data_IF_892262140780
#
_entry.id   IF_892262140780
#
_cell.length_a   1.000
_cell.length_b   1.000
_cell.length_c   1.000
_cell.angle_alpha   90.00
_cell.angle_beta   90.00
_cell.angle_gamma   90.00
#
_symmetry.space_group_name_H-M   'P 1'
#
loop_
_entity.id
_entity.type
_entity.pdbx_description
1 polymer ?
#
# COMPACT_ATOMS: atom_id res chain seq x y z
N UNK A 1 -0.84 -13.59 -23.52
CA UNK A 1 -2.13 -12.42 -23.44
C UNK A 1 -1.56 -11.40 -22.43
N UNK A 2 -2.74 -10.09 -22.49
CA UNK A 2 -2.58 -8.73 -22.61
C UNK A 2 -2.67 -8.12 -21.30
N UNK A 3 -2.15 -8.13 -20.10
CA UNK A 3 -2.72 -7.87 -18.84
C UNK A 3 -2.00 -6.30 -18.13
N UNK A 4 -3.37 -5.22 -18.22
CA UNK A 4 -3.24 -4.00 -17.99
C UNK A 4 -3.92 -3.62 -16.51
N UNK A 5 -2.61 -3.24 -16.09
CA UNK A 5 -2.17 -3.04 -14.50
C UNK A 5 -2.05 -1.14 -14.49
N UNK A 6 -3.67 -1.03 -13.61
CA UNK A 6 -4.25 0.19 -13.61
C UNK A 6 -3.80 1.14 -11.67
N UNK A 7 -2.96 1.76 -11.87
CA UNK A 7 -2.54 1.69 -10.44
C UNK A 7 -2.21 3.60 -10.51
N UNK A 8 -2.55 3.94 -9.31
CA UNK A 8 -2.41 5.81 -8.96
C UNK A 8 -0.84 5.92 -8.74
N UNK A 9 -0.21 6.99 -8.89
CA UNK A 9 1.22 7.46 -9.58
C UNK A 9 1.97 7.70 -7.88
N UNK A 10 1.81 6.69 -7.14
CA UNK A 10 2.51 6.40 -5.55
C UNK A 10 3.27 5.39 -5.53
N UNK A 11 4.38 5.29 -4.55
CA UNK A 11 5.02 4.03 -4.61
C UNK A 11 4.00 2.96 -3.86
N UNK A 12 3.63 3.29 -2.64
CA UNK A 12 2.91 2.26 -1.87
C UNK A 12 1.89 1.75 -2.93
N UNK A 13 0.99 2.17 -3.90
CA UNK A 13 0.15 1.40 -4.65
C UNK A 13 1.07 0.81 -5.77
N UNK A 14 2.03 1.34 -6.57
CA UNK A 14 2.69 0.35 -7.32
C UNK A 14 3.25 -0.55 -7.11
N UNK A 15 4.46 -0.65 -5.59
CA UNK A 15 5.10 -1.50 -5.37
C UNK A 15 4.17 -2.39 -4.75
N UNK A 16 3.02 -2.30 -4.15
CA UNK A 16 2.12 -3.62 -3.97
C UNK A 16 1.55 -4.61 -5.45
N UNK A 17 1.60 -4.04 -6.66
CA UNK A 17 1.45 -4.61 -7.66
C UNK A 17 2.13 -5.39 -8.30
N UNK A 18 3.57 -4.77 -7.98
CA UNK A 18 4.50 -5.65 -8.72
C UNK A 18 4.51 -7.28 -9.17
N UNK A 19 5.02 -7.79 -7.43
CA UNK A 19 5.11 -8.68 -7.76
C UNK A 19 4.11 -9.94 -8.61
N UNK A 20 2.91 -9.59 -8.52
CA UNK A 20 2.28 -10.52 -9.27
C UNK A 20 2.24 -9.88 -10.83
N UNK A 21 2.80 -8.74 -11.13
CA UNK A 21 2.75 -8.12 -12.57
C UNK A 21 4.11 -9.34 -13.08
N UNK A 22 5.31 -9.13 -12.13
CA UNK A 22 6.57 -10.09 -12.82
C UNK A 22 5.96 -11.23 -12.81
N UNK A 23 5.17 -12.01 -11.95
CA UNK A 23 4.91 -13.24 -11.84
C UNK A 23 3.90 -13.64 -13.38
N UNK A 24 3.16 -13.00 -14.05
CA UNK A 24 2.70 -12.61 -15.18
C UNK A 24 3.44 -12.66 -16.82
N UNK A 25 4.72 -11.50 -16.28
CA UNK A 25 5.41 -11.39 -17.19
C UNK A 25 6.31 -12.74 -17.23
N UNK A 26 6.59 -13.55 -16.51
CA UNK A 26 7.56 -14.72 -16.03
C UNK A 26 7.22 -15.87 -16.54
N UNK A 27 5.50 -15.81 -16.64
CA UNK A 27 4.69 -16.98 -17.47
C UNK A 27 4.40 -16.59 -18.76
N UNK A 28 5.11 -15.70 -19.31
CA UNK A 28 5.43 -15.08 -20.85
C UNK A 28 3.81 -14.31 -21.38
N UNK A 29 3.50 -13.42 -20.57
CA UNK A 29 1.96 -12.62 -20.47
C UNK A 29 2.68 -11.80 -20.99
N UNK A 30 2.02 -10.23 -21.71
CA UNK A 30 2.57 -8.79 -21.55
C UNK A 30 1.40 -8.42 -20.83
N UNK A 31 2.49 -7.83 -19.96
CA UNK A 31 2.13 -6.90 -18.98
C UNK A 31 1.88 -5.31 -19.36
N UNK A 32 1.27 -4.18 -18.93
CA UNK A 32 1.61 -2.57 -18.90
C UNK A 32 0.93 -2.25 -18.13
N UNK A 33 1.86 -1.03 -17.21
CA UNK A 33 1.11 0.10 -16.10
C UNK A 33 0.40 0.86 -16.85
N UNK A 34 -0.70 1.20 -16.65
CA UNK A 34 -1.22 2.59 -16.62
C UNK A 34 -0.89 3.37 -15.41
N UNK A 35 -0.56 4.74 -15.85
CA UNK A 35 -0.21 5.26 -14.64
C UNK A 35 0.00 6.73 -14.78
N UNK A 36 0.04 8.17 -13.99
CA UNK A 36 0.64 9.09 -14.03
C UNK A 36 1.83 9.36 -14.85
N UNK A 37 1.98 10.53 -15.93
CA UNK A 37 3.25 10.52 -16.79
C UNK A 37 4.50 10.35 -16.05
N UNK A 38 4.35 11.38 -14.75
CA UNK A 38 5.66 11.45 -13.51
C UNK A 38 6.48 10.17 -13.36
N UNK A 39 5.23 9.05 -13.53
CA UNK A 39 5.86 7.52 -12.71
C UNK A 39 6.35 6.73 -13.65
N UNK A 40 6.48 7.29 -15.07
CA UNK A 40 7.05 5.87 -16.22
C UNK A 40 8.20 5.85 -15.64
N UNK A 41 9.65 6.58 -15.46
CA UNK A 41 10.98 6.22 -15.46
C UNK A 41 10.84 5.13 -14.56
N UNK A 42 9.83 4.93 -13.19
CA UNK A 42 9.88 4.19 -12.24
C UNK A 42 9.07 2.74 -12.29
N UNK A 43 8.00 2.37 -13.54
CA UNK A 43 7.48 1.39 -14.19
C UNK A 43 8.72 1.17 -15.30
N UNK A 44 9.37 2.28 -16.55
CA UNK A 44 10.01 1.21 -16.92
C UNK A 44 11.70 0.09 -16.01
N UNK A 45 12.26 0.80 -15.29
CA UNK A 45 13.01 0.70 -14.09
C UNK A 45 12.91 -0.93 -13.87
N UNK A 46 11.69 -1.44 -13.71
CA UNK A 46 11.18 -2.29 -13.04
C UNK A 46 11.15 -3.45 -14.21
N UNK A 47 10.74 -3.11 -15.66
CA UNK A 47 11.17 -3.63 -17.09
C UNK A 47 9.58 -4.21 -17.37
N UNK A 48 8.85 -2.91 -16.87
CA UNK A 48 7.49 -3.19 -17.72
C UNK A 48 7.27 -1.95 -18.97
N UNK A 49 6.37 -2.13 -19.47
CA UNK A 49 5.66 -1.07 -20.84
C UNK A 49 5.30 0.05 -19.90
N UNK A 50 5.42 1.45 -19.76
CA UNK A 50 4.59 2.29 -18.92
C UNK A 50 3.28 3.07 -20.29
N UNK A 51 2.30 3.10 -19.80
CA UNK A 51 1.25 4.08 -20.43
C UNK A 51 1.02 5.31 -19.31
N UNK A 52 0.75 6.66 -19.96
CA UNK A 52 0.86 7.45 -19.63
C UNK A 52 -0.81 8.12 -19.46
N UNK A 53 -1.23 7.80 -17.85
CA UNK A 53 -2.88 7.88 -17.74
C UNK A 53 -2.79 8.29 -16.22
N UNK A 54 -4.18 9.36 -16.25
CA UNK A 54 -4.50 9.76 -15.12
C UNK A 54 -3.59 10.96 -15.18
N UNK A 55 -3.89 11.27 -13.98
CA UNK A 55 -3.48 13.06 -13.77
C UNK A 55 -2.22 12.47 -13.01
N UNK A 56 -1.04 13.14 -12.54
CA UNK A 56 0.44 13.16 -11.99
C UNK A 56 -0.03 14.02 -10.99
N UNK A 57 0.58 13.02 -9.53
CA UNK A 57 0.65 13.79 -8.27
C UNK A 57 1.99 14.08 -7.98
N UNK A 58 1.82 15.41 -8.02
CA UNK A 58 3.33 16.03 -7.20
C UNK A 58 2.86 16.61 -6.34
N UNK A 59 3.75 16.16 -5.30
CA UNK A 59 3.28 15.89 -3.94
C UNK A 59 2.03 15.50 -3.07
N UNK A 60 1.67 15.78 -2.41
CA UNK A 60 0.74 14.88 -1.50
C UNK A 60 -0.70 15.00 -2.11
N UNK A 61 -1.64 13.95 -2.37
CA UNK A 61 -2.88 13.48 -2.93
C UNK A 61 -3.66 14.72 -2.73
N UNK A 62 -3.61 14.98 -1.28
CA UNK A 62 -4.78 16.28 -0.71
C UNK A 62 -4.81 17.17 -1.37
N UNK A 63 -4.03 17.33 -2.01
CA UNK A 63 -3.85 19.33 -2.85
C UNK A 63 -4.82 18.91 -3.95
N UNK A 64 -4.89 17.97 -5.03
CA UNK A 64 -5.58 17.60 -6.04
C UNK A 64 -7.16 17.52 -5.16
N UNK A 65 -6.82 17.11 -4.39
CA UNK A 65 -8.26 16.41 -4.14
C UNK A 65 -9.06 18.07 -3.55
N UNK A 66 -8.57 19.04 -3.09
CA UNK A 66 -8.87 20.38 -2.83
C UNK A 66 -9.36 20.93 -4.26
N UNK A 67 -9.29 20.77 -5.20
CA UNK A 67 -9.92 21.09 -6.69
C UNK A 67 -10.86 20.62 -6.82
N UNK A 68 -11.91 19.81 -6.15
CA UNK A 68 -13.03 19.74 -6.68
C UNK A 68 -13.94 20.70 -5.98
N UNK A 69 -14.93 21.15 -7.02
CA UNK A 69 -15.81 22.26 -6.49
C UNK A 69 -16.74 22.28 -5.00
N UNK A 70 -16.91 20.88 -4.55
CA UNK A 70 -17.55 20.19 -3.48
C UNK A 70 -16.59 19.91 -2.33
N UNK A 71 -15.58 20.30 -2.12
CA UNK A 71 -14.86 19.83 -1.39
C UNK A 71 -15.04 20.49 0.00
N UNK A 72 -15.52 21.33 0.28
CA UNK A 72 -15.66 22.12 1.62
C UNK A 72 -17.14 21.09 1.80
N UNK A 73 -17.84 20.96 1.18
CA UNK A 73 -19.19 19.76 1.33
C UNK A 73 -19.07 18.92 2.15
N UNK A 74 -17.97 18.06 1.05
CA UNK A 74 -17.39 16.94 1.40
C UNK A 74 -16.42 16.40 2.80
N UNK A 75 -15.71 17.70 3.12
CA UNK A 75 -15.18 17.53 4.34
C UNK A 75 -16.34 17.84 5.72
N UNK A 76 -17.10 18.84 5.19
CA UNK A 76 -18.16 18.77 6.30
C UNK A 76 -19.24 17.68 6.25
N UNK A 77 -19.45 16.44 5.04
CA UNK A 77 -20.17 15.45 4.94
C UNK A 77 -19.38 14.50 6.61
N UNK A 78 -18.03 14.12 5.31
CA UNK A 78 -17.61 13.19 5.65
C UNK A 78 -15.98 13.80 7.26
N UNK A 79 -16.37 13.50 8.55
CA UNK A 79 -15.00 14.30 9.24
C UNK A 79 -14.09 13.14 9.23
N UNK A 80 -14.15 12.02 8.67
CA UNK A 80 -12.93 11.19 8.64
C UNK A 80 -12.04 11.44 7.55
N UNK A 81 -10.83 11.80 7.37
CA UNK A 81 -9.43 12.16 6.54
C UNK A 81 -9.85 10.99 5.21
N UNK A 82 -10.00 10.18 5.90
CA UNK A 82 -10.21 8.36 5.35
C UNK A 82 -10.92 8.69 4.50
N UNK A 83 -11.89 8.64 4.69
CA UNK A 83 -13.28 8.96 4.08
C UNK A 83 -13.21 9.83 2.57
N UNK A 84 -12.40 10.92 3.07
CA UNK A 84 -12.55 12.20 2.15
C UNK A 84 -11.17 11.66 1.35
N UNK A 85 -10.26 11.06 1.73
CA UNK A 85 -9.39 10.35 0.77
C UNK A 85 -10.15 9.66 -0.18
N UNK A 86 -10.84 8.48 0.03
CA UNK A 86 -11.35 7.35 -0.71
C UNK A 86 -12.48 8.41 -1.99
N UNK A 87 -13.11 9.71 -0.88
CA UNK A 87 -13.75 10.46 -2.25
C UNK A 87 -13.01 11.18 -3.04
N UNK A 88 -11.72 11.64 -2.85
CA UNK A 88 -10.92 12.27 -4.37
C UNK A 88 -10.88 11.09 -4.97
N UNK A 89 -9.98 9.60 -4.33
CA UNK A 89 -9.87 9.10 -5.56
C UNK A 89 -10.70 8.59 -6.20
N UNK A 90 -12.18 8.22 -6.03
CA UNK A 90 -13.38 8.83 -7.36
C UNK A 90 -13.59 9.75 -8.05
N UNK A 91 -13.73 11.10 -7.10
CA UNK A 91 -13.93 12.11 -8.15
C UNK A 91 -13.21 12.96 -8.85
N UNK A 92 -11.93 13.22 -8.37
CA UNK A 92 -10.90 13.95 -8.44
C UNK A 92 -10.10 13.18 -9.83
N UNK A 93 -9.70 11.56 -9.17
CA UNK A 93 -8.49 11.05 -10.18
C UNK A 93 -9.30 10.19 -11.29
N UNK A 94 -10.16 9.83 -10.65
CA UNK A 94 -11.46 8.83 -11.76
C UNK A 94 -11.53 8.89 -12.86
N UNK A 95 -12.34 10.23 -12.97
CA UNK A 95 -12.40 10.50 -14.41
C UNK A 95 -11.56 10.47 -15.28
N UNK A 96 -10.50 11.36 -15.43
CA UNK A 96 -9.26 11.34 -16.15
C UNK A 96 -8.49 9.75 -16.59
N UNK A 97 -8.73 9.00 -15.64
CA UNK A 97 -8.08 7.85 -15.60
C UNK A 97 -8.65 6.99 -16.53
N UNK A 98 -10.69 7.20 -16.40
CA UNK A 98 -11.28 6.51 -17.00
C UNK A 98 -11.08 6.78 -18.80
N UNK A 99 -11.21 8.08 -18.51
CA UNK A 99 -10.84 8.49 -20.05
C UNK A 99 -9.67 7.94 -21.33
N UNK A 100 -8.08 8.16 -20.20
CA UNK A 100 -7.28 7.73 -20.73
C UNK A 100 -7.28 6.37 -20.90
N UNK A 101 -7.45 5.34 -19.85
CA UNK A 101 -8.01 3.80 -19.86
C UNK A 101 -8.96 3.14 -21.15
N UNK A 102 -10.04 4.33 -21.56
CA UNK A 102 -10.97 3.76 -21.97
C UNK A 102 -10.07 4.11 -23.64
N UNK A 103 -9.70 4.97 -24.28
CA UNK A 103 -8.74 5.31 -25.43
C UNK A 103 -7.74 4.01 -25.25
N UNK A 104 -6.90 3.52 -24.33
CA UNK A 104 -6.24 2.66 -24.26
C UNK A 104 -6.57 1.27 -24.49
N UNK A 105 -7.24 1.15 -23.83
CA UNK A 105 -8.24 -0.29 -24.26
C UNK A 105 -8.72 -0.89 -25.80
N UNK A 106 -8.79 0.57 -26.39
CA UNK A 106 -9.50 0.60 -28.04
C UNK A 106 -8.41 -0.32 -28.99
N UNK A 107 -6.96 0.60 -28.31
CA UNK A 107 -5.42 0.66 -29.20
C UNK A 107 -4.49 -0.88 -28.21
N UNK A 108 -4.96 -0.99 -27.61
CA UNK A 108 -3.43 -1.74 -26.88
C UNK A 108 -4.73 -3.23 -26.29
N UNK A 109 -6.22 -3.15 -26.36
CA UNK A 109 -6.76 -4.78 -26.04
C UNK A 109 -5.91 -5.39 -24.70
N UNK A 110 -6.84 -5.13 -23.77
CA UNK A 110 -5.93 -5.51 -22.56
C UNK A 110 -7.17 -7.18 -22.95
N UNK A 111 -6.65 -7.73 -22.44
CA UNK A 111 -7.93 -9.20 -22.11
C UNK A 111 -8.43 -9.10 -20.24
N UNK A 112 -7.47 -8.45 -19.64
CA UNK A 112 -8.04 -8.28 -17.75
C UNK A 112 -7.54 -6.71 -17.46
N UNK A 113 -8.16 -6.30 -17.00
CA UNK A 113 -7.37 -5.02 -16.20
C UNK A 113 -7.92 -5.62 -15.01
N UNK A 114 -6.32 -5.11 -14.30
CA UNK A 114 -5.96 -5.33 -12.57
C UNK A 114 -5.48 -4.32 -12.00
N UNK A 115 -6.46 -3.89 -11.10
CA UNK A 115 -6.38 -2.48 -10.57
C UNK A 115 -5.84 -2.29 -9.31
N UNK A 116 -5.41 -1.12 -8.81
CA UNK A 116 -5.40 -0.99 -7.61
C UNK A 116 -6.35 -0.60 -6.86
N UNK A 117 -6.89 -1.05 -5.47
CA UNK A 117 -7.88 -0.96 -4.65
C UNK A 117 -8.56 0.81 -4.80
N UNK A 118 -7.68 1.83 -5.08
CA UNK A 118 -8.20 3.07 -4.74
C UNK A 118 -7.71 3.61 -5.83
N UNK A 119 -7.85 2.85 -7.48
CA UNK A 119 -7.83 3.46 -8.69
C UNK A 119 -9.30 2.87 -8.91
N UNK A 120 -10.00 3.91 -9.77
CA UNK A 120 -11.73 3.38 -10.46
C UNK A 120 -11.58 3.56 -11.59
N UNK A 121 -10.55 4.30 -12.47
CA UNK A 121 -10.82 4.81 -13.79
C UNK A 121 -10.60 3.77 -14.65
N UNK A 122 -9.84 2.43 -13.90
CA UNK A 122 -9.44 1.42 -14.67
C UNK A 122 -11.28 0.86 -14.45
N UNK A 123 -11.29 0.44 -13.46
CA UNK A 123 -12.72 0.16 -12.82
C UNK A 123 -13.89 0.36 -14.18
N UNK A 124 -13.94 1.75 -13.94
CA UNK A 124 -14.68 2.19 -14.96
C UNK A 124 -14.42 1.94 -16.33
N UNK A 125 -13.29 2.33 -17.01
CA UNK A 125 -13.35 1.70 -18.62
C UNK A 125 -13.49 -0.16 -18.86
N UNK A 126 -13.26 -0.79 -17.58
CA UNK A 126 -13.31 -2.16 -17.99
C UNK A 126 -15.02 -2.35 -18.05
N UNK A 127 -15.44 -1.80 -16.87
CA UNK A 127 -17.67 -1.19 -17.33
C UNK A 127 -17.66 -1.69 -18.59
N UNK A 128 -17.34 -0.20 -18.99
CA UNK A 128 -17.91 0.56 -20.09
C UNK A 128 -17.49 -0.69 -21.67
N UNK A 129 -15.88 -1.35 -21.52
CA UNK A 129 -15.93 -2.11 -22.76
C UNK A 129 -16.35 -3.84 -22.34
N UNK A 130 -16.92 -3.92 -21.18
CA UNK A 130 -17.01 -5.28 -20.52
C UNK A 130 -15.80 -6.35 -20.72
N UNK A 131 -15.15 -6.00 -20.32
CA UNK A 131 -13.49 -6.09 -20.13
C UNK A 131 -13.97 -6.54 -18.45
N UNK A 132 -13.53 -8.15 -18.33
CA UNK A 132 -13.26 -8.36 -16.65
C UNK A 132 -12.24 -8.01 -16.01
N UNK A 133 -12.10 -7.58 -15.25
CA UNK A 133 -11.33 -7.08 -14.13
C UNK A 133 -11.32 -7.62 -12.35
N UNK A 134 -9.57 -7.01 -12.27
CA UNK A 134 -9.42 -7.73 -10.91
C UNK A 134 -8.83 -6.94 -9.80
N UNK A 135 -8.65 -6.90 -8.58
CA UNK A 135 -8.89 -5.61 -7.71
C UNK A 135 -7.71 -6.36 -6.74
N UNK A 136 -5.89 -5.87 -6.52
CA UNK A 136 -5.23 -6.18 -5.34
C UNK A 136 -5.39 -5.47 -4.24
N UNK A 137 -5.71 -5.89 -2.95
CA UNK A 137 -5.91 -5.01 -2.11
C UNK A 137 -4.83 -5.00 -0.68
N UNK A 138 -4.92 -4.35 0.10
CA UNK A 138 -4.02 -4.23 1.43
C UNK A 138 -4.22 -4.96 2.39
N UNK A 139 -4.11 -4.35 3.33
CA UNK A 139 -4.18 -4.57 5.10
C UNK A 139 -5.49 -4.92 4.81
N UNK A 140 -6.50 -3.68 4.94
CA UNK A 140 -7.50 -3.91 5.21
C UNK A 140 -8.41 -4.00 3.69
N UNK A 141 -9.44 -4.25 3.34
CA UNK A 141 -10.48 -4.13 2.21
C UNK A 141 -11.52 -2.85 2.64
N UNK A 142 -10.77 -1.78 1.92
CA UNK A 142 -11.40 -0.65 2.20
C UNK A 142 -12.52 -0.42 0.43
N UNK A 143 -13.72 -0.49 1.62
CA UNK A 143 -14.84 -0.56 0.87
C UNK A 143 -15.30 1.10 0.30
N UNK A 144 -15.30 1.58 -0.95
CA UNK A 144 -16.21 2.52 -0.92
C UNK A 144 -17.71 2.38 -1.40
N UNK A 145 -18.06 1.48 -0.84
CA UNK A 145 -19.75 0.95 -0.89
C UNK A 145 -19.99 0.98 0.70
N UNK A 146 -19.18 1.67 1.12
CA UNK A 146 -19.64 1.54 2.81
C UNK A 146 -19.34 3.18 3.31
N UNK A 147 -18.05 3.31 2.81
CA UNK A 147 -17.41 4.80 2.74
C UNK A 147 -18.26 5.86 2.43
N UNK A 148 -18.12 5.90 0.76
CA UNK A 148 -19.22 7.11 0.24
C UNK A 148 -19.42 6.47 -1.09
N UNK A 149 -20.61 5.59 -0.69
CA UNK A 149 -20.94 5.01 -2.69
C UNK A 149 -21.30 5.84 -3.66
N UNK A 150 -21.95 7.32 -3.09
CA UNK A 150 -23.01 8.15 -3.77
C UNK A 150 -21.60 8.47 -4.70
N UNK A 151 -20.61 9.23 -4.22
CA UNK A 151 -19.29 9.18 -5.50
C UNK A 151 -19.05 8.33 -6.55
N UNK A 152 -19.16 6.87 -5.91
CA UNK A 152 -18.78 5.89 -7.23
C UNK A 152 -20.25 5.73 -8.05
N UNK A 153 -21.21 6.05 -7.63
CA UNK A 153 -22.57 6.53 -8.42
C UNK A 153 -22.54 6.82 -9.12
N UNK A 154 -22.19 7.99 -8.91
CA UNK A 154 -21.98 9.74 -9.21
C UNK A 154 -21.06 9.28 -11.00
N UNK A 155 -20.00 8.83 -10.39
CA UNK A 155 -18.83 8.71 -10.99
C UNK A 155 -19.21 7.70 -12.71
N UNK A 156 -20.35 6.53 -12.57
CA UNK A 156 -20.84 5.83 -13.04
C UNK A 156 -21.76 6.44 -13.67
N UNK A 157 -22.59 7.15 -13.37
CA UNK A 157 -23.70 7.99 -14.33
C UNK A 157 -22.84 8.53 -15.07
N UNK A 158 -21.80 9.36 -14.70
CA UNK A 158 -20.77 10.07 -15.47
C UNK A 158 -20.40 10.02 -16.80
N UNK A 159 -19.84 8.15 -16.79
CA UNK A 159 -19.48 7.46 -18.08
C UNK A 159 -20.92 6.42 -18.57
N UNK A 160 -22.31 6.84 -18.39
CA UNK A 160 -23.35 5.91 -18.63
C UNK A 160 -23.18 4.46 -18.46
N UNK A 161 -22.79 4.05 -17.76
CA UNK A 161 -23.31 3.03 -16.74
C UNK A 161 -24.21 2.48 -16.13
N UNK A 162 -24.45 1.26 -16.49
CA UNK A 162 -26.57 0.62 -16.09
C UNK A 162 -25.97 1.10 -14.46
N UNK A 163 -27.17 1.22 -14.17
CA UNK A 163 -27.27 1.29 -12.98
C UNK A 163 -27.31 0.15 -12.05
N UNK A 164 -26.38 0.20 -10.73
CA UNK A 164 -25.68 -0.91 -9.94
C UNK A 164 -25.51 0.12 -8.38
N UNK A 165 -26.66 0.00 -7.98
CA UNK A 165 -27.16 1.08 -6.63
C UNK A 165 -26.17 0.31 -5.69
N UNK A 166 -26.07 -1.13 -5.43
CA UNK A 166 -25.12 -1.42 -4.21
C UNK A 166 -24.09 -2.02 -4.91
N UNK A 167 -23.21 -1.19 -5.72
CA UNK A 167 -21.97 -1.65 -6.57
C UNK A 167 -21.34 -2.85 -6.51
N UNK A 168 -22.20 -3.77 -6.90
CA UNK A 168 -22.31 -4.98 -7.30
C UNK A 168 -20.79 -5.53 -7.97
N UNK A 169 -20.60 -4.48 -9.24
CA UNK A 169 -19.91 -4.82 -10.22
C UNK A 169 -18.27 -4.15 -10.12
N UNK A 170 -18.23 -3.56 -8.87
CA UNK A 170 -16.76 -3.07 -8.54
C UNK A 170 -15.60 -4.09 -7.99
N UNK A 171 -16.46 -5.20 -7.01
CA UNK A 171 -15.21 -6.19 -6.85
C UNK A 171 -16.30 -7.67 -7.72
N UNK A 172 -16.96 -7.63 -8.49
CA UNK A 172 -17.63 -8.97 -9.27
C UNK A 172 -16.75 -10.27 -9.23
N UNK A 173 -15.20 -10.07 -10.31
CA UNK A 173 -14.86 -11.23 -10.53
C UNK A 173 -14.15 -11.98 -10.03
N UNK A 174 -13.02 -11.35 -9.29
CA UNK A 174 -11.45 -11.75 -9.00
C UNK A 174 -10.71 -10.61 -7.89
N UNK A 175 -10.29 -11.18 -6.58
CA UNK A 175 -9.88 -9.92 -5.79
C UNK A 175 -8.62 -10.69 -5.13
N UNK A 176 -7.02 -10.14 -5.45
CA UNK A 176 -6.13 -10.69 -4.86
C UNK A 176 -5.76 -10.03 -3.61
N UNK A 177 -4.91 -11.15 -2.29
CA UNK A 177 -4.92 -10.28 -1.27
C UNK A 177 -3.93 -11.53 -0.66
N UNK A 178 -2.66 -10.83 -0.19
CA UNK A 178 -1.32 -11.44 0.19
C UNK A 178 -0.77 -11.34 1.60
N UNK A 179 -2.18 -11.44 2.35
CA UNK A 179 -2.05 -11.59 3.83
C UNK A 179 -2.97 -12.99 3.97
N UNK A 180 -2.41 -13.07 5.50
CA UNK A 180 -3.20 -14.61 5.59
C UNK A 180 -4.82 -14.04 6.13
N UNK A 181 -5.37 -14.91 6.32
CA UNK A 181 -6.64 -14.81 6.30
C UNK A 181 -7.09 -14.77 7.93
N UNK A 182 -6.78 -14.96 8.88
CA UNK A 182 -6.98 -13.51 10.07
C UNK A 182 -6.61 -12.30 10.15
N UNK A 183 -5.66 -12.34 8.80
CA UNK A 183 -5.63 -10.23 8.61
C UNK A 183 -7.45 -10.10 8.27
N UNK A 184 -8.09 -9.57 8.98
CA UNK A 184 -9.37 -9.15 8.15
C UNK A 184 -10.10 -8.67 9.79
N UNK A 185 -10.90 -6.99 8.96
CA UNK A 185 -11.37 -6.43 10.04
C UNK A 185 -12.95 -7.38 9.86
N UNK A 186 -13.68 -7.88 11.03
CA UNK A 186 -14.63 -8.05 11.38
C UNK A 186 -15.82 -7.24 10.91
N UNK A 187 -16.18 -5.93 10.84
CA UNK A 187 -16.45 -4.86 10.27
C UNK A 187 -16.52 -4.37 8.88
N UNK A 188 -15.31 -5.18 8.13
CA UNK A 188 -15.10 -5.21 6.63
C UNK A 188 -14.54 -5.95 6.03
N UNK A 189 -15.40 -7.27 5.46
CA UNK A 189 -15.02 -8.60 5.28
C UNK A 189 -15.07 -8.24 3.87
N UNK A 190 -13.47 -9.01 3.56
CA UNK A 190 -13.17 -9.20 2.32
C UNK A 190 -14.80 -9.70 0.98
N UNK A 191 -14.30 -9.47 -0.27
CA UNK A 191 -15.42 -10.07 -1.03
C UNK A 191 -15.24 -11.28 -1.25
N UNK A 192 -16.37 -12.34 -1.45
CA UNK A 192 -16.81 -14.00 -1.36
C UNK A 192 -15.59 -14.31 -2.82
N UNK A 193 -15.04 -12.99 -3.74
CA UNK A 193 -14.41 -13.81 -5.02
C UNK A 193 -12.82 -13.17 -4.17
N UNK A 194 -12.58 -13.04 -2.97
CA UNK A 194 -11.07 -12.89 -2.56
C UNK A 194 -10.13 -13.96 -2.54
N UNK A 195 -9.39 -14.18 -3.29
CA UNK A 195 -7.99 -15.48 -3.19
C UNK A 195 -7.06 -14.62 -2.58
N UNK A 196 -6.49 -15.92 -1.33
CA UNK A 196 -4.98 -15.43 -0.99
C UNK A 196 -3.91 -16.04 -0.94
N UNK A 197 -2.85 -15.40 -1.45
CA UNK A 197 -1.68 -16.29 -1.83
C UNK A 197 -0.08 -15.32 -1.43
N UNK A 198 0.90 -16.15 -1.53
CA UNK A 198 2.12 -15.96 -1.18
C UNK A 198 2.60 -15.08 -2.15
N UNK A 199 2.96 -13.63 -1.96
CA UNK A 199 3.81 -12.53 -2.64
C UNK A 199 5.39 -12.20 -1.84
N UNK A 200 5.70 -11.65 -2.27
CA UNK A 200 6.87 -11.32 -1.65
C UNK A 200 6.84 -10.26 -1.54
N UNK A 201 6.97 -9.05 -0.42
CA UNK A 201 7.08 -7.40 -0.88
C UNK A 201 8.11 -6.84 -1.69
N UNK A 202 7.71 -6.44 -2.22
CA UNK A 202 8.90 -5.11 -3.27
C UNK A 202 8.79 -3.74 -3.22
N UNK A 203 10.17 -3.31 -3.15
CA UNK A 203 10.60 -1.85 -2.82
C UNK A 203 11.61 -1.50 -3.53
N UNK A 204 12.30 -2.28 -4.09
CA UNK A 204 13.58 -1.73 -5.46
C UNK A 204 13.12 -1.47 -6.78
N UNK A 205 12.63 -0.37 -7.31
CA UNK A 205 12.37 -0.11 -7.91
C UNK A 205 13.32 1.31 -9.05
N UNK A 206 14.04 1.46 -8.44
CA UNK A 206 15.43 2.31 -8.56
C UNK A 206 16.94 1.54 -8.24
N UNK A 207 17.86 1.93 -8.45
CA UNK A 207 19.29 2.10 -8.38
C UNK A 207 19.60 1.70 -6.93
N UNK A 208 18.52 2.03 -5.88
CA UNK A 208 18.58 1.72 -4.03
C UNK A 208 19.67 0.63 -3.79
N UNK A 209 20.21 0.19 -3.10
CA UNK A 209 21.30 -0.47 -2.53
C UNK A 209 20.89 -0.23 -0.91
N UNK A 210 21.39 -1.51 -0.30
CA UNK A 210 21.66 -1.78 0.93
C UNK A 210 22.96 -0.94 1.39
N UNK A 211 23.72 0.43 2.10
CA UNK A 211 24.61 1.44 2.63
C UNK A 211 25.87 0.26 3.33
N UNK A 212 26.76 0.68 2.91
CA UNK A 212 27.81 -0.69 3.78
C UNK A 212 28.15 -0.37 4.92
N UNK A 213 27.92 -0.17 5.77
CA UNK A 213 27.69 0.41 7.06
C UNK A 213 26.44 -0.10 7.50
N UNK A 214 25.78 -0.80 7.42
CA UNK A 214 24.62 -1.66 7.36
C UNK A 214 25.12 -2.97 8.41
N UNK A 215 26.29 -3.28 7.91
CA UNK A 215 27.16 -4.40 8.40
C UNK A 215 28.40 -4.45 9.40
N UNK A 216 28.22 -3.33 9.49
CA UNK A 216 29.70 -2.45 10.46
C UNK A 216 28.65 -2.26 12.03
N UNK A 217 27.51 -2.14 11.85
CA UNK A 217 26.37 -1.89 12.99
C UNK A 217 27.15 -2.73 14.28
N UNK A 218 27.20 -1.92 15.64
CA UNK A 218 27.52 -2.78 16.73
C UNK A 218 26.46 -3.71 17.15
N UNK A 219 27.22 -4.52 17.92
CA UNK A 219 26.25 -6.14 17.99
C UNK A 219 24.80 -6.12 19.50
N UNK A 220 24.28 -5.15 19.05
CA UNK A 220 22.35 -4.81 19.56
C UNK A 220 21.60 -4.20 19.15
N UNK A 221 20.83 -4.50 19.84
CA UNK A 221 19.76 -4.53 19.08
C UNK A 221 19.45 -3.66 18.18
N UNK A 222 18.53 -3.83 16.59
CA UNK A 222 18.83 -2.75 15.48
C UNK A 222 17.26 -2.49 15.00
N UNK A 223 16.51 -0.99 14.89
CA UNK A 223 15.47 -1.01 15.01
C UNK A 223 15.05 0.42 14.46
N UNK A 224 13.88 -0.34 13.14
CA UNK A 224 14.37 0.26 11.65
C UNK A 224 13.00 1.16 12.18
N UNK A 225 13.20 2.55 11.43
CA UNK A 225 11.70 3.46 11.65
C UNK A 225 11.66 4.15 10.39
N UNK A 226 10.55 4.22 10.03
CA UNK A 226 9.57 5.10 8.62
C UNK A 226 8.78 5.49 9.08
N UNK A 227 7.90 6.75 8.02
CA UNK A 227 6.92 7.38 8.08
C UNK A 227 5.99 7.02 7.30
N UNK A 228 6.71 5.98 6.01
CA UNK A 228 6.56 5.96 4.55
C UNK A 228 6.75 6.69 3.37
N UNK A 229 6.46 6.77 2.52
CA UNK A 229 7.14 7.84 0.99
C UNK A 229 6.03 9.19 0.34
N UNK A 230 4.49 9.14 0.98
CA UNK A 230 3.95 10.03 0.84
C UNK A 230 3.37 10.62 2.02
N UNK A 231 2.63 10.55 3.15
CA UNK A 231 2.12 10.73 4.03
C UNK A 231 2.96 11.00 5.57
N UNK A 232 4.22 11.58 4.80
CA UNK A 232 5.18 11.50 5.97
C UNK A 232 5.85 12.68 6.73
N UNK A 233 4.91 14.00 5.86
CA UNK A 233 5.41 15.11 6.46
C UNK A 233 4.81 15.76 7.93
N UNK A 234 5.27 14.74 8.86
CA UNK A 234 5.33 15.24 10.16
C UNK A 234 6.38 15.58 11.17
N UNK A 235 6.97 16.69 10.92
CA UNK A 235 8.34 16.59 11.72
C UNK A 235 8.07 16.59 13.28
N UNK A 236 6.98 16.54 13.57
CA UNK A 236 6.61 15.81 15.11
C UNK A 236 6.76 15.07 15.74
N UNK A 237 6.20 14.05 14.48
CA UNK A 237 6.30 12.87 14.90
C UNK A 237 7.76 12.17 14.33
N UNK A 238 8.47 12.43 13.65
CA UNK A 238 10.28 12.70 13.58
C UNK A 238 10.79 12.68 14.93
N UNK A 239 10.51 13.65 15.01
CA UNK A 239 11.26 14.69 16.65
C UNK A 239 11.35 13.49 17.45
N UNK A 240 10.13 13.21 18.46
CA UNK A 240 9.32 12.13 18.99
C UNK A 240 10.10 10.54 18.79
N UNK A 241 10.27 10.09 17.45
CA UNK A 241 11.19 8.83 17.26
C UNK A 241 12.48 9.11 17.41
N UNK A 242 12.96 10.30 16.74
CA UNK A 242 14.37 10.55 16.69
C UNK A 242 15.02 11.09 18.77
N UNK A 243 14.23 11.40 19.26
CA UNK A 243 14.45 11.70 21.03
C UNK A 243 13.97 10.49 21.83
N UNK A 244 13.46 9.42 21.10
CA UNK A 244 12.70 7.98 22.32
C UNK A 244 14.04 6.62 21.62
N UNK A 245 14.68 7.05 20.25
CA UNK A 245 15.52 6.35 20.12
C UNK A 245 16.97 6.94 20.61
N UNK A 246 17.21 8.16 20.50
CA UNK A 246 18.22 8.47 21.30
C UNK A 246 18.47 8.28 22.65
N UNK A 247 17.67 7.98 23.39
CA UNK A 247 17.56 7.25 24.84
C UNK A 247 17.79 6.24 25.17
N UNK A 248 17.79 5.18 23.80
CA UNK A 248 17.93 3.85 24.27
C UNK A 248 19.12 3.17 23.80
N UNK A 249 19.59 1.75 24.28
CA UNK A 249 20.75 1.20 23.81
C UNK A 249 20.79 0.27 22.35
N UNK A 250 20.29 0.70 21.56
CA UNK A 250 19.65 0.18 19.94
C UNK A 250 20.75 1.42 18.99
N UNK A 251 20.96 0.60 17.85
CA UNK A 251 21.03 0.89 16.46
C UNK A 251 19.69 1.56 16.48
N UNK A 252 19.33 2.60 15.54
CA UNK A 252 18.65 3.14 15.15
C UNK A 252 19.16 3.46 13.27
N UNK A 253 17.81 3.01 12.66
CA UNK A 253 18.21 3.33 11.22
C UNK A 253 16.10 3.96 10.37
N UNK A 254 16.58 5.23 10.36
CA UNK A 254 15.66 6.09 9.90
C UNK A 254 15.59 6.33 8.17
N UNK A 255 14.48 5.97 7.75
CA UNK A 255 14.50 6.82 6.58
C UNK A 255 13.15 7.65 6.15
N UNK A 256 13.45 8.98 6.20
CA UNK A 256 12.57 10.39 6.00
C UNK A 256 12.07 10.51 4.61
N UNK A 257 11.92 9.50 4.00
CA UNK A 257 11.24 9.53 2.72
C UNK A 257 11.80 10.70 1.55
N UNK A 258 12.03 10.22 0.12
CA UNK A 258 12.93 10.97 -0.43
C UNK A 258 12.74 12.55 -0.74
N UNK A 259 11.79 13.17 -0.47
CA UNK A 259 11.23 14.55 -0.27
C UNK A 259 11.97 15.32 1.06
N UNK A 260 12.93 14.84 1.83
CA UNK A 260 13.19 15.53 2.98
C UNK A 260 14.88 15.07 2.82
N UNK A 261 15.23 16.51 3.65
CA UNK A 261 16.81 16.40 3.77
C UNK A 261 17.69 15.32 4.99
N UNK A 262 17.96 14.60 4.97
CA UNK A 262 18.76 14.13 6.67
C UNK A 262 19.26 14.59 7.29
N UNK A 263 20.00 15.91 6.46
CA UNK A 263 20.67 16.77 6.97
C UNK A 263 20.50 17.50 8.68
N UNK A 264 18.77 17.93 7.91
CA UNK A 264 17.96 18.75 8.91
C UNK A 264 18.02 18.47 9.90
N UNK A 265 18.38 16.97 10.40
CA UNK A 265 18.17 15.80 12.13
C UNK A 265 19.48 16.05 12.44
N UNK A 266 20.92 16.82 11.88
CA UNK A 266 22.03 17.14 12.95
C UNK A 266 22.09 18.02 14.04
N UNK A 267 22.70 17.60 14.74
CA UNK A 267 23.88 16.76 14.94
C UNK A 267 23.06 15.27 15.33
N UNK A 268 23.57 14.11 15.24
CA UNK A 268 23.08 13.00 15.99
C UNK A 268 24.18 12.52 16.57
N UNK A 269 23.26 11.06 17.54
CA UNK A 269 24.25 10.13 18.16
C UNK A 269 25.04 9.23 17.58
N UNK A 270 26.08 8.94 17.59
CA UNK A 270 26.73 7.81 16.47
C UNK A 270 26.07 6.00 16.87
N UNK A 271 24.72 6.15 17.23
CA UNK A 271 24.11 4.77 16.95
C UNK A 271 23.01 4.92 16.17
N UNK A 272 22.75 6.69 15.85
CA UNK A 272 21.51 6.63 14.92
C UNK A 272 22.00 7.15 13.60
N UNK A 273 21.39 6.65 12.54
CA UNK A 273 21.82 6.65 11.12
C UNK A 273 20.33 6.97 10.48
N UNK A 274 20.58 8.23 9.43
CA UNK A 274 19.42 8.40 8.76
C UNK A 274 19.18 9.03 7.44
N UNK A 275 18.57 7.88 6.37
CA UNK A 275 18.71 8.07 5.24
C UNK A 275 17.38 8.87 4.64
N UNK A 276 17.32 8.84 3.30
CA UNK A 276 16.18 9.29 2.44
C UNK A 276 15.32 8.07 2.40
N UNK A 277 16.39 7.25 1.77
CA UNK A 277 15.48 5.70 1.81
C UNK A 277 16.08 4.60 1.75
N UNK A 278 16.03 3.92 2.05
CA UNK A 278 16.85 2.22 1.81
C UNK A 278 15.73 1.42 1.82
N UNK A 279 15.96 0.12 0.92
CA UNK A 279 14.72 -0.86 0.76
C UNK A 279 14.94 -1.70 1.90
N UNK A 280 12.87 -1.66 2.72
CA UNK A 280 13.36 -2.51 3.29
C UNK A 280 13.42 -3.68 2.96
N UNK A 281 12.69 -4.27 2.02
CA UNK A 281 13.24 -5.82 1.60
C UNK A 281 14.84 -6.36 1.49
N UNK A 282 15.69 -4.91 1.74
CA UNK A 282 16.81 -5.53 2.03
C UNK A 282 17.45 -4.66 3.52
N UNK A 283 16.63 -4.15 4.19
CA UNK A 283 17.02 -3.53 5.06
C UNK A 283 16.46 -4.52 6.59
N UNK A 284 15.35 -4.78 6.53
CA UNK A 284 14.54 -5.90 7.20
C UNK A 284 15.15 -6.40 7.73
N UNK A 285 16.50 -7.52 6.98
CA UNK A 285 16.48 -8.64 7.30
C UNK A 285 17.39 -8.15 8.48
N UNK A 286 18.39 -7.29 8.34
CA UNK A 286 19.10 -6.74 9.78
C UNK A 286 19.02 -5.86 10.58
N UNK A 287 17.79 -6.16 10.98
CA UNK A 287 16.80 -5.20 12.11
C UNK A 287 16.10 -6.33 13.27
N UNK A 288 15.85 -6.11 14.06
CA UNK A 288 15.30 -6.85 15.27
C UNK A 288 13.34 -6.16 15.49
N UNK A 289 13.50 -5.02 14.85
CA UNK A 289 12.18 -4.69 14.85
C UNK A 289 11.94 -3.67 14.07
N UNK A 290 10.50 -3.30 13.55
CA UNK A 290 10.11 -1.85 12.71
C UNK A 290 8.84 -0.86 13.46
N UNK A 291 9.49 0.03 13.01
CA UNK A 291 8.83 1.47 13.64
C UNK A 291 8.05 2.19 12.95
N UNK A 292 6.72 2.01 12.29
CA UNK A 292 6.25 2.52 11.23
C UNK A 292 4.87 3.09 11.34
N UNK A 293 4.48 3.48 10.07
CA UNK A 293 2.77 4.67 9.82
C UNK A 293 1.73 3.75 9.95
N UNK A 294 2.23 2.22 9.75
CA UNK A 294 1.06 1.46 9.52
C UNK A 294 0.44 1.69 8.16
N UNK A 295 1.16 1.50 7.62
CA UNK A 295 1.13 1.62 5.56
C UNK A 295 1.40 -0.02 5.29
N UNK A 296 0.61 -0.09 4.53
CA UNK A 296 0.69 -1.82 3.90
C UNK A 296 2.23 -2.70 3.25
N UNK A 297 2.73 -1.77 2.97
CA UNK A 297 4.02 -2.18 2.35
C UNK A 297 4.75 -2.42 3.56
N UNK A 298 5.26 -1.35 4.36
CA UNK A 298 6.20 -2.05 5.83
C UNK A 298 5.07 -2.60 6.63
N UNK A 299 3.81 -2.48 7.09
CA UNK A 299 3.32 -4.49 7.09
C UNK A 299 3.92 -5.28 6.56
N UNK A 300 3.32 -5.28 5.23
CA UNK A 300 3.93 -6.20 4.53
C UNK A 300 5.18 -6.71 4.66
N UNK A 301 6.53 -6.11 4.43
CA UNK A 301 7.71 -6.51 4.73
C UNK A 301 8.13 -7.05 6.40
N UNK A 302 7.54 -6.30 7.19
CA UNK A 302 7.56 -6.53 8.47
C UNK A 302 7.10 -8.04 8.64
N UNK A 303 5.97 -8.69 8.29
CA UNK A 303 5.01 -10.25 8.42
C UNK A 303 6.21 -10.42 7.43
N UNK A 304 6.46 -10.45 6.42
CA UNK A 304 7.10 -11.12 5.75
C UNK A 304 8.06 -11.71 6.62
N UNK A 305 9.20 -10.82 7.23
CA UNK A 305 10.78 -10.99 7.68
C UNK A 305 10.17 -11.43 8.66
N UNK A 306 9.00 -11.28 9.88
CA UNK A 306 8.40 -12.10 10.90
C UNK A 306 8.73 -11.27 11.67
N UNK A 307 9.09 -9.72 11.89
CA UNK A 307 9.44 -8.96 12.73
C UNK A 307 8.04 -8.21 13.80
N UNK A 308 8.44 -8.23 15.19
CA UNK A 308 7.76 -7.09 15.87
C UNK A 308 7.48 -5.81 15.69
N UNK A 309 6.45 -5.15 15.97
CA UNK A 309 5.94 -3.81 15.17
C UNK A 309 5.66 -2.86 16.28
N UNK A 310 6.07 -1.71 16.15
CA UNK A 310 5.68 -0.21 16.69
C UNK A 310 4.69 0.93 15.41
N UNK A 311 3.74 0.74 15.63
CA UNK A 311 2.64 1.63 14.89
C UNK A 311 2.44 3.27 15.51
N UNK A 312 2.81 3.84 14.70
CA UNK A 312 2.44 5.57 14.61
C UNK A 312 1.72 6.15 14.04
N UNK A 313 0.39 6.14 14.11
CA UNK A 313 -0.73 6.50 12.79
C UNK A 313 -0.29 7.91 12.46
N UNK A 314 -0.50 8.15 11.16
CA UNK A 314 -0.56 9.63 10.71
C UNK A 314 -1.85 10.17 10.60
N UNK A 315 -2.95 9.52 10.47
CA UNK A 315 -3.92 10.01 10.06
C UNK A 315 -4.99 9.39 8.96
N UNK A 316 -4.17 8.98 8.29
CA UNK A 316 -4.18 8.04 6.76
C UNK A 316 -5.30 7.10 6.83
N UNK A 317 -6.34 6.86 6.17
CA UNK A 317 -7.50 6.39 6.51
C UNK A 317 -7.26 4.47 6.60
N UNK A 318 -6.12 3.79 5.77
CA UNK A 318 -5.81 2.08 6.56
C UNK A 318 -4.82 2.28 7.62
N UNK A 319 -4.32 2.87 8.09
CA UNK A 319 -2.65 3.31 9.08
C UNK A 319 -3.71 2.76 10.17
N UNK A 320 -5.14 3.57 11.14
CA UNK A 320 -5.42 3.08 12.52
C UNK A 320 -5.66 1.86 12.87
N UNK A 321 -6.67 1.58 11.83
CA UNK A 321 -7.10 0.06 11.59
C UNK A 321 -6.27 -0.62 11.57
N UNK A 322 -5.46 -0.45 10.94
CA UNK A 322 -3.92 -1.65 10.65
C UNK A 322 -3.13 -1.91 11.77
N UNK A 323 -3.13 -0.75 12.53
CA UNK A 323 -2.55 -0.76 13.89
C UNK A 323 -3.10 -1.70 15.38
N UNK A 324 -4.49 -1.29 15.14
CA UNK A 324 -5.62 -1.99 15.72
C UNK A 324 -5.05 -3.56 15.48
N UNK A 325 -5.05 -3.68 14.36
CA UNK A 325 -5.20 -5.31 13.96
C UNK A 325 -3.92 -5.93 14.31
N UNK A 326 -2.87 -5.37 14.46
CA UNK A 326 -1.04 -5.62 15.00
C UNK A 326 -1.35 -5.53 16.30
N UNK A 327 -1.98 -5.11 17.47
CA UNK A 327 -2.24 -5.33 18.50
C UNK A 327 -2.97 -6.27 18.61
N UNK A 328 -4.05 -6.66 18.23
CA UNK A 328 -5.09 -7.79 18.58
C UNK A 328 -5.24 -9.14 18.22
N UNK A 329 -3.53 -8.66 16.74
CA UNK A 329 -2.77 -10.35 16.59
C UNK A 329 -1.82 -10.92 17.27
N UNK A 330 -1.50 -10.05 18.31
CA UNK A 330 -0.31 -9.99 19.19
C UNK A 330 0.97 -9.51 18.23
N UNK A 331 1.23 -8.68 17.27
CA UNK A 331 2.40 -8.69 16.55
C UNK A 331 3.12 -7.60 16.53
N UNK A 332 1.84 -6.05 17.36
CA UNK A 332 2.76 -4.85 17.35
C UNK A 332 1.85 -4.54 18.53
N UNK A 333 2.61 -2.52 18.55
CA UNK A 333 1.76 -2.40 19.70
C UNK A 333 2.03 -0.61 18.76
N UNK A 334 0.52 -0.15 18.99
CA UNK A 334 0.09 1.20 18.65
C UNK A 334 0.29 2.23 19.16
N UNK A 335 0.99 2.60 19.15
CA UNK A 335 1.30 4.44 20.05
C UNK A 335 -0.08 5.14 19.45
N UNK A 336 -0.75 5.76 20.21
CA UNK A 336 -2.16 6.45 19.86
C UNK A 336 -2.10 7.66 20.03
N UNK A 337 -1.25 8.44 20.53
CA UNK A 337 -1.22 9.61 20.58
C UNK A 337 -0.93 10.70 19.43
N UNK A 338 -1.22 11.69 18.87
CA UNK A 338 -1.09 12.28 17.82
C UNK A 338 -0.58 13.92 18.30
N UNK A 339 0.99 14.63 18.14
CA UNK A 339 1.40 13.74 17.62
C UNK A 339 2.20 12.53 18.69
N UNK A 340 3.01 11.56 18.82
CA UNK A 340 2.93 10.34 19.69
C UNK A 340 4.53 11.08 20.95
N UNK A 341 4.31 11.05 21.78
CA UNK A 341 4.88 11.27 22.80
C UNK A 341 6.09 9.81 22.58
N UNK A 342 7.62 10.89 22.99
CA UNK A 342 8.55 10.26 23.04
C UNK A 342 9.05 8.65 23.90
N UNK A 343 8.39 9.22 25.06
CA UNK A 343 8.76 7.79 26.12
C UNK A 343 7.30 6.64 25.91
N UNK A 344 5.93 7.37 25.24
CA UNK A 344 5.37 6.46 24.53
C UNK A 344 6.04 5.32 23.15
N UNK A 345 6.62 5.77 22.74
CA UNK A 345 7.23 5.39 21.99
C UNK A 345 8.89 4.42 22.42
N UNK A 346 9.52 4.72 23.06
CA UNK A 346 10.30 4.16 24.17
C UNK A 346 10.09 3.08 24.88
N UNK A 347 8.61 3.09 25.31
CA UNK A 347 7.89 2.02 25.98
C UNK A 347 7.68 0.95 25.18
N UNK A 348 7.07 1.35 24.16
CA UNK A 348 6.34 0.50 22.58
C UNK A 348 7.57 -0.11 22.43
N UNK A 349 9.03 0.35 22.18
CA UNK A 349 10.51 0.00 21.49
C UNK A 349 11.24 -1.25 22.41
N UNK A 350 11.09 -0.84 24.02
CA UNK A 350 11.75 -2.10 24.92
C UNK A 350 10.84 -2.64 24.83
N UNK A 351 9.16 -3.09 24.86
CA UNK A 351 8.75 -3.98 25.02
C UNK A 351 8.53 -5.06 23.50
N UNK A 352 8.50 -4.21 22.90
CA UNK A 352 8.77 -5.13 21.40
C UNK A 352 10.21 -5.90 21.50
N UNK A 353 11.48 -5.37 21.75
CA UNK A 353 12.63 -6.20 21.56
C UNK A 353 12.49 -7.10 22.91
N UNK A 354 11.99 -7.01 24.25
CA UNK A 354 12.05 -7.40 25.47
C UNK A 354 11.22 -8.84 25.33
N UNK A 355 10.32 -8.55 24.74
CA UNK A 355 8.92 -9.34 25.25
C UNK A 355 8.59 -10.85 23.88
N UNK A 356 9.22 -11.82 24.11
CA UNK A 356 9.42 -12.66 23.16
C UNK A 356 8.23 -12.93 22.38
N UNK A 357 6.85 -12.65 22.69
CA UNK A 357 5.37 -13.16 22.27
C UNK A 357 5.32 -12.47 21.33
N UNK A 358 5.71 -11.14 20.84
CA UNK A 358 5.19 -10.56 19.33
C UNK A 358 5.86 -10.96 18.38
N UNK A 359 7.76 -11.54 18.67
CA UNK A 359 8.30 -12.30 18.00
C UNK A 359 7.61 -13.36 17.28
N UNK A 360 7.64 -14.26 18.54
CA UNK A 360 7.46 -15.42 18.34
C UNK A 360 5.62 -15.06 17.72
N UNK A 361 4.90 -14.34 18.05
CA UNK A 361 3.43 -14.54 16.90
C UNK A 361 3.94 -13.94 15.54
N UNK A 362 4.61 -12.90 15.30
CA UNK A 362 5.30 -12.53 13.89
C UNK A 362 5.74 -13.62 13.13
N UNK A 363 6.34 -14.21 13.86
CA UNK A 363 7.12 -15.32 13.00
C UNK A 363 6.23 -16.72 12.67
N UNK A 364 4.85 -16.48 14.12
CA UNK A 364 3.63 -17.42 13.28
C UNK A 364 3.05 -16.63 11.76
N UNK A 365 2.56 -15.43 11.72
CA UNK A 365 2.02 -14.91 10.86
C UNK A 365 2.96 -15.21 9.37
N UNK A 366 3.86 -14.68 9.78
CA UNK A 366 5.51 -15.24 9.07
C UNK A 366 5.24 -16.62 8.19
N UNK A 367 5.21 -18.03 8.89
CA UNK A 367 4.74 -18.78 8.46
C UNK A 367 3.50 -18.84 7.84
N UNK A 368 2.33 -18.55 8.17
CA UNK A 368 0.94 -19.06 7.69
C UNK A 368 0.91 -17.90 6.15
N UNK A 369 1.71 -16.61 5.96
CA UNK A 369 1.89 -15.76 4.66
C UNK A 369 2.51 -17.31 3.80
N UNK A 370 3.71 -17.70 4.44
CA UNK A 370 5.07 -18.43 3.09
C UNK A 370 3.76 -20.04 2.93
N UNK A 371 2.58 -20.25 3.36
CA UNK A 371 1.65 -21.34 3.09
C UNK A 371 0.76 -21.28 2.50
N UNK A 372 0.85 -19.69 2.03
CA UNK A 372 -0.60 -19.36 1.06
C UNK A 372 0.12 -19.83 -0.34
N UNK A 373 -0.47 -20.48 -1.29
CA UNK A 373 -0.56 -20.41 -2.94
C UNK A 373 -0.24 -19.51 -3.13
N UNK A 374 1.59 -20.04 -4.05
CA UNK A 374 2.13 -18.83 -4.79
C UNK A 374 1.59 -18.37 -6.02
N UNK A 375 2.37 -17.46 -6.53
CA UNK A 375 1.82 -16.44 -7.41
C UNK A 375 1.75 -17.50 -8.88
N UNK A 376 1.66 -18.43 -9.11
CA UNK A 376 1.71 -19.17 -9.96
C UNK A 376 0.15 -19.13 -10.33
N UNK A 377 -0.33 -19.65 -9.12
CA UNK A 377 -1.64 -19.94 -9.18
C UNK A 377 -2.94 -18.62 -8.74
N UNK A 378 -1.98 -17.51 -8.75
CA UNK A 378 -2.80 -15.94 -9.16
C UNK A 378 -2.79 -15.73 -10.69
N UNK A 379 -1.66 -16.44 -11.35
CA UNK A 379 -1.37 -16.22 -12.60
C UNK A 379 -2.35 -17.13 -14.11
N UNK A 380 -2.68 -18.36 -13.24
CA UNK A 380 -3.82 -18.94 -13.59
C UNK A 380 -5.28 -18.29 -13.25
N UNK A 381 -5.27 -18.22 -11.85
CA UNK A 381 -6.97 -17.53 -11.92
C UNK A 381 -7.30 -16.25 -12.57
N UNK A 382 -6.32 -15.02 -12.96
CA UNK A 382 -6.17 -14.38 -13.97
C UNK A 382 -6.23 -15.20 -15.86
N UNK A 383 -5.66 -16.44 -15.94
CA UNK A 383 -5.65 -16.40 -17.20
C UNK A 383 -7.39 -17.26 -17.37
N UNK A 384 -7.47 -17.92 -16.17
CA UNK A 384 -9.11 -18.76 -16.09
C UNK A 384 -10.16 -17.11 -16.83
N UNK A 385 -9.98 -15.87 -15.79
CA UNK A 385 -10.37 -15.10 -15.80
C UNK A 385 -10.72 -14.43 -17.46
N UNK A 386 -9.46 -14.18 -17.85
CA UNK A 386 -9.54 -13.60 -19.15
C UNK A 386 -9.74 -14.77 -19.81
N UNK A 387 -10.10 -16.21 -20.11
CA UNK A 387 -11.17 -17.09 -20.76
C UNK A 387 -12.17 -16.84 -20.73
N UNK A 388 -12.73 -16.90 -19.53
CA UNK A 388 -14.15 -17.46 -18.95
C UNK A 388 -15.01 -16.08 -18.80
N UNK A 389 -14.25 -15.09 -18.47
CA UNK A 389 -14.97 -13.47 -17.83
C UNK A 389 -15.96 -13.58 -16.96
N UNK A 390 -16.00 -14.75 -15.93
CA UNK A 390 -16.47 -15.05 -15.12
C UNK A 390 -16.42 -15.22 -13.65
N UNK A 391 -16.81 -14.18 -12.79
CA UNK A 391 -16.39 -14.45 -11.44
C UNK A 391 -15.56 -15.75 -10.83
N UNK A 392 -15.00 -15.27 -9.69
CA UNK A 392 -13.76 -16.72 -9.41
C UNK A 392 -14.37 -16.44 -7.95
N UNK A 393 -15.63 -17.36 -6.98
CA UNK A 393 -15.64 -17.68 -6.09
C UNK A 393 -14.33 -18.51 -4.91
N UNK A 394 -14.03 -17.86 -4.00
CA UNK A 394 -13.39 -18.74 -2.97
C UNK A 394 -13.61 -19.97 -2.60
#
# INVERSE_FOLDING_TARGET
>A
MKFLFTVQPLFGHFHAMVPLALALKDHGHEVAFATGRSFGSTVQHVGFQHFPCGLDLSGEPNGIFETLPNWEIVKAKYPSVGVQQVYGFVQALGPQMADDVSALVKTWRPAVIVRDPLEFGGYIAAEHYSLPHATITWAIYINPKLLCPEALIELRQRYSLPDDPELNTLDRYLVFNFLPPVWQLSMAPFPPVTHRFCAPPFDVSGEDRLPDWIGALPARPTIYATLGTTFNQSPATFQAILAALSAEEVNAVITVGRSMDPAQFQPLPAHIHIEQYIPQTLLLPHCDAILFHGGYNSLHSALWHGMPMIITPLGAGDQYPTGLLCEKLGVGIMVKEQPPESEAIRAAVQAAIEQPAYRARAHQLRREIKALPDLSQAVKRLEILARTRLPQSS
#
